data_IF_408050142895
#
_entry.id   IF_408050142895
#
_cell.length_a   1.000
_cell.length_b   1.000
_cell.length_c   1.000
_cell.angle_alpha   90.00
_cell.angle_beta   90.00
_cell.angle_gamma   90.00
#
_symmetry.space_group_name_H-M   'P 1'
#
loop_
_entity.id
_entity.type
_entity.pdbx_description
1 polymer ?
#
# COMPACT_ATOMS: atom_id res chain seq x y z
N UNK A 1 -2.42 4.73 21.91
CA UNK A 1 -2.15 5.00 20.14
C UNK A 1 -1.29 3.58 19.94
N UNK A 2 -1.47 3.61 18.57
CA UNK A 2 -0.40 2.17 17.54
C UNK A 2 0.90 3.32 17.83
N UNK A 3 1.16 4.37 17.72
CA UNK A 3 2.19 5.09 17.28
C UNK A 3 2.99 5.98 18.79
N UNK A 4 2.45 6.70 19.13
CA UNK A 4 2.83 7.41 20.29
C UNK A 4 2.51 6.89 22.18
N UNK A 5 2.44 5.38 21.95
CA UNK A 5 1.80 4.89 23.51
C UNK A 5 0.83 5.61 24.22
N UNK A 6 0.42 6.96 23.74
CA UNK A 6 -0.90 7.49 24.29
C UNK A 6 -2.13 6.65 24.30
N UNK A 7 -2.67 7.23 25.61
CA UNK A 7 -4.20 6.36 25.37
C UNK A 7 -5.19 6.59 24.17
N UNK A 8 -5.67 6.03 24.06
CA UNK A 8 -7.40 6.06 23.19
C UNK A 8 -8.36 5.12 23.30
N UNK A 9 -9.32 5.97 22.88
CA UNK A 9 -10.92 5.45 23.16
C UNK A 9 -11.28 3.28 23.05
N UNK A 10 -10.10 3.08 21.35
CA UNK A 10 -10.11 2.17 21.18
C UNK A 10 -8.68 1.76 20.85
N UNK A 11 -8.69 0.00 21.24
CA UNK A 11 -7.18 -0.56 20.58
C UNK A 11 -7.05 -0.42 19.70
N UNK A 12 -5.66 -0.25 18.61
CA UNK A 12 -5.77 -0.32 17.33
C UNK A 12 -5.81 1.80 16.42
N UNK A 13 -6.59 2.57 17.35
CA UNK A 13 -6.53 3.59 17.09
C UNK A 13 -5.19 4.64 16.94
N UNK A 14 -5.23 5.56 16.13
CA UNK A 14 -3.88 6.20 16.46
C UNK A 14 -3.96 7.54 16.94
N UNK A 15 -3.17 8.18 18.06
CA UNK A 15 -3.66 9.24 18.72
C UNK A 15 -4.43 10.54 18.15
N UNK A 16 -5.45 11.63 17.98
CA UNK A 16 -5.11 12.73 17.84
C UNK A 16 -4.19 13.61 16.82
N UNK A 17 -3.10 13.44 17.51
CA UNK A 17 -1.27 13.71 17.39
C UNK A 17 -1.30 12.86 16.64
N UNK A 18 -0.73 11.82 16.31
CA UNK A 18 -0.60 10.99 15.11
C UNK A 18 -0.80 11.41 14.16
N UNK A 19 -2.07 11.09 14.09
CA UNK A 19 -3.45 11.49 12.98
C UNK A 19 -2.94 12.61 12.12
N UNK A 20 -2.82 13.45 12.66
CA UNK A 20 -2.98 15.16 12.75
C UNK A 20 -1.43 15.48 11.79
N UNK A 21 -0.34 14.20 12.06
CA UNK A 21 1.00 14.54 11.06
C UNK A 21 0.96 13.29 9.76
N UNK A 22 0.12 12.71 9.96
CA UNK A 22 -0.24 12.26 8.31
C UNK A 22 -0.43 13.20 7.11
N UNK A 23 0.12 12.76 6.14
CA UNK A 23 -0.13 13.51 4.84
C UNK A 23 -0.93 12.51 4.18
N UNK A 24 -2.27 13.04 3.83
CA UNK A 24 -3.15 11.93 2.93
C UNK A 24 -2.93 12.62 1.77
N UNK A 25 -2.96 12.04 0.80
CA UNK A 25 -2.76 12.00 -0.96
C UNK A 25 -3.93 11.94 -1.31
N UNK A 26 -4.68 13.53 -1.86
CA UNK A 26 -5.79 13.70 -2.28
C UNK A 26 -5.22 14.40 -3.25
N UNK A 27 -6.32 14.42 -4.10
CA UNK A 27 -6.50 14.99 -6.13
C UNK A 27 -6.09 16.46 -5.93
N UNK A 28 -5.35 16.65 -6.62
CA UNK A 28 -5.15 16.66 -7.83
C UNK A 28 -3.90 15.46 -7.81
N UNK A 29 -3.76 14.35 -8.55
CA UNK A 29 -3.08 13.24 -8.33
C UNK A 29 -2.66 12.77 -9.65
N UNK A 30 -1.26 12.28 -10.22
CA UNK A 30 -1.15 11.02 -11.32
C UNK A 30 -2.15 10.32 -11.27
N UNK A 31 -2.93 10.35 -12.41
CA UNK A 31 -3.61 9.47 -12.85
C UNK A 31 -3.55 8.13 -13.12
N UNK A 32 -2.16 7.86 -13.43
CA UNK A 32 -1.13 6.68 -13.79
C UNK A 32 -0.60 6.14 -12.31
N UNK A 33 0.35 6.83 -11.73
CA UNK A 33 0.72 6.26 -10.79
C UNK A 33 0.47 6.87 -8.96
N UNK A 34 -0.36 7.96 -9.10
CA UNK A 34 -1.06 8.37 -7.60
C UNK A 34 0.02 9.19 -6.67
N UNK A 35 1.10 10.32 -7.99
CA UNK A 35 2.05 11.00 -7.58
C UNK A 35 0.94 12.51 -7.38
N UNK A 36 1.04 12.87 -6.20
CA UNK A 36 0.33 13.83 -5.83
C UNK A 36 1.12 15.31 -6.85
N UNK A 37 0.15 16.44 -6.89
CA UNK A 37 0.26 17.67 -7.58
C UNK A 37 0.27 18.39 -6.36
N UNK A 38 1.11 19.96 -6.48
CA UNK A 38 0.48 20.90 -5.67
C UNK A 38 -0.53 21.64 -5.91
N UNK A 39 -1.07 21.85 -7.70
CA UNK A 39 -1.83 22.73 -8.02
C UNK A 39 -2.67 21.73 -9.29
N UNK A 40 -3.61 22.09 -9.64
CA UNK A 40 -4.34 21.12 -10.75
C UNK A 40 -3.78 21.85 -11.73
N UNK A 41 -3.43 21.08 -13.13
CA UNK A 41 -2.78 21.29 -13.87
C UNK A 41 -3.63 21.87 -15.23
N UNK A 42 -5.07 22.00 -14.67
CA UNK A 42 -6.00 22.40 -15.52
C UNK A 42 -6.33 21.44 -17.47
N UNK A 43 -5.31 20.62 -17.43
CA UNK A 43 -5.36 19.61 -18.62
C UNK A 43 -6.38 18.69 -18.43
N UNK A 44 -7.30 18.51 -18.78
CA UNK A 44 -8.66 17.82 -18.65
C UNK A 44 -8.27 16.96 -20.17
N UNK A 45 -7.47 17.18 -21.10
CA UNK A 45 -7.74 16.47 -22.34
C UNK A 45 -6.68 15.08 -22.19
N UNK A 46 -5.94 15.56 -21.27
CA UNK A 46 -4.79 14.46 -21.51
C UNK A 46 -4.65 13.50 -19.98
N UNK A 47 -5.34 13.81 -19.31
CA UNK A 47 -5.41 13.28 -17.76
C UNK A 47 -3.95 13.85 -17.07
N UNK A 48 -4.11 14.18 -15.65
CA UNK A 48 -3.01 14.08 -14.70
C UNK A 48 -1.45 13.52 -14.98
N UNK A 49 -0.82 13.53 -15.82
CA UNK A 49 0.38 12.62 -15.95
C UNK A 49 1.47 13.49 -15.38
N UNK A 50 1.97 12.73 -14.28
CA UNK A 50 3.82 13.03 -13.79
C UNK A 50 4.77 12.86 -14.92
N UNK A 51 5.59 13.81 -14.72
CA UNK A 51 6.88 13.78 -15.60
C UNK A 51 7.76 12.30 -15.37
N UNK A 52 7.59 11.73 -14.54
CA UNK A 52 8.27 10.53 -14.11
C UNK A 52 7.06 9.32 -15.01
N UNK A 53 6.27 9.28 -15.22
CA UNK A 53 5.17 8.47 -15.69
C UNK A 53 5.48 8.61 -17.30
N UNK A 54 5.21 10.27 -17.48
CA UNK A 54 5.76 10.40 -19.03
C UNK A 54 7.05 9.93 -19.50
N UNK A 55 8.07 9.99 -18.82
CA UNK A 55 9.44 9.85 -19.16
C UNK A 55 9.82 7.90 -19.05
N UNK A 56 9.07 7.36 -18.24
CA UNK A 56 8.95 6.32 -17.77
C UNK A 56 7.66 5.54 -17.71
N UNK A 57 7.13 5.15 -18.45
CA UNK A 57 5.60 4.70 -18.20
C UNK A 57 5.67 3.14 -17.41
N UNK A 58 4.99 3.17 -16.15
CA UNK A 58 5.06 2.25 -15.78
C UNK A 58 4.72 1.13 -16.37
N UNK A 59 4.40 -0.33 -16.34
CA UNK A 59 3.64 -1.76 -16.87
C UNK A 59 2.15 -1.85 -16.24
N UNK A 60 1.96 -1.04 -15.13
CA UNK A 60 0.56 -1.07 -14.52
C UNK A 60 -0.50 0.08 -15.30
N UNK A 61 -1.69 -0.13 -15.25
CA UNK A 61 -2.46 0.98 -15.57
C UNK A 61 -2.74 1.55 -14.53
N UNK A 62 -2.80 1.93 -13.35
CA UNK A 62 -3.27 2.35 -12.17
C UNK A 62 -2.71 2.44 -10.68
N UNK A 63 -2.31 3.16 -10.34
CA UNK A 63 -1.48 2.94 -8.90
C UNK A 63 -1.75 3.44 -7.59
N UNK A 64 -2.32 3.89 -6.45
CA UNK A 64 -3.16 4.61 -5.78
C UNK A 64 -2.12 4.33 -3.97
N UNK A 65 -2.15 5.86 -3.54
CA UNK A 65 -1.74 5.23 -2.16
C UNK A 65 -2.42 6.32 -1.27
N UNK A 66 -2.69 5.82 -0.48
CA UNK A 66 -3.08 6.68 0.95
C UNK A 66 -2.70 7.83 1.60
N UNK A 67 -1.06 7.00 1.64
CA UNK A 67 -0.35 8.32 2.66
C UNK A 67 1.09 8.74 1.67
N UNK A 68 1.46 10.09 1.78
CA UNK A 68 2.86 10.22 1.59
C UNK A 68 3.71 9.47 2.32
N UNK A 69 4.72 8.99 1.87
CA UNK A 69 5.66 8.19 2.15
C UNK A 69 7.18 8.96 3.22
N UNK A 70 6.19 9.49 4.49
CA UNK A 70 7.38 10.37 5.19
C UNK A 70 7.97 9.21 6.53
N UNK A 71 8.26 10.19 7.94
CA UNK A 71 8.73 9.46 8.94
C UNK A 71 7.65 9.11 9.96
N UNK A 72 6.32 10.30 9.42
CA UNK A 72 5.13 9.88 10.38
C UNK A 72 4.52 8.92 9.86
N UNK A 73 4.00 8.38 8.83
CA UNK A 73 3.89 7.48 7.87
C UNK A 73 4.39 6.04 7.56
N UNK A 74 5.79 6.39 7.75
CA UNK A 74 6.75 5.55 7.97
C UNK A 74 6.89 4.58 9.56
N UNK A 75 6.38 5.34 10.34
CA UNK A 75 6.41 4.71 11.79
C UNK A 75 4.70 4.00 11.72
N UNK A 76 4.24 4.34 11.13
CA UNK A 76 2.82 3.98 11.37
C UNK A 76 3.11 2.21 10.76
N UNK A 77 3.42 2.57 9.71
CA UNK A 77 3.60 1.20 8.59
C UNK A 77 4.75 0.55 9.03
N UNK A 78 5.47 0.66 10.10
CA UNK A 78 6.37 0.06 10.47
C UNK A 78 6.01 -0.86 11.86
N UNK A 79 5.06 0.15 12.60
CA UNK A 79 4.60 -0.63 13.50
C UNK A 79 3.18 -1.51 13.25
N UNK A 80 2.82 -1.54 12.15
CA UNK A 80 1.89 -2.68 11.70
C UNK A 80 2.95 -4.18 10.81
N UNK A 81 3.78 -3.80 10.71
CA UNK A 81 4.92 -4.31 9.97
C UNK A 81 5.34 -5.19 11.06
N UNK A 82 5.85 -4.91 12.30
CA UNK A 82 6.71 -5.81 12.99
C UNK A 82 6.12 -5.37 14.60
N UNK A 83 5.29 -5.15 14.42
CA UNK A 83 4.21 -5.20 16.36
C UNK A 83 3.59 -5.86 16.40
N UNK A 84 3.04 -7.28 15.40
CA UNK A 84 1.91 -7.90 15.59
C UNK A 84 0.71 -7.47 15.85
N UNK A 85 0.41 -5.63 15.69
CA UNK A 85 -0.33 -4.87 15.68
C UNK A 85 -1.79 -5.02 14.65
N UNK A 86 -2.17 -6.56 14.26
CA UNK A 86 -3.06 -6.64 13.28
C UNK A 86 -4.51 -6.26 13.78
N UNK A 87 -4.39 -5.77 14.81
CA UNK A 87 -5.95 -5.18 15.40
C UNK A 87 -5.86 -3.79 14.96
N UNK A 88 -4.98 -3.00 14.53
CA UNK A 88 -4.70 -2.00 13.99
C UNK A 88 -5.42 -1.69 12.39
N UNK A 89 -5.51 -3.07 12.25
CA UNK A 89 -6.20 -3.26 10.12
C UNK A 89 -7.27 -1.98 10.45
N UNK A 90 -8.45 -2.34 10.93
CA UNK A 90 -9.74 -1.40 11.01
C UNK A 90 -9.21 -0.24 10.88
N UNK A 91 -8.52 0.76 11.36
CA UNK A 91 -8.22 1.84 11.14
C UNK A 91 -7.44 2.23 9.73
N UNK A 92 -6.95 1.29 9.62
CA UNK A 92 -6.35 2.14 8.03
C UNK A 92 -7.18 1.48 6.66
N UNK A 93 -8.03 0.74 6.92
CA UNK A 93 -8.85 0.42 5.96
C UNK A 93 -10.09 0.86 5.45
N UNK A 94 -10.07 2.74 5.79
CA UNK A 94 -11.10 3.98 5.31
C UNK A 94 -10.17 4.47 4.91
N UNK A 95 -9.22 4.64 4.52
CA UNK A 95 -7.69 4.99 3.97
C UNK A 95 -7.38 4.54 2.43
N UNK A 96 -7.72 3.20 2.53
CA UNK A 96 -7.35 2.05 1.50
C UNK A 96 -8.25 2.30 0.51
N UNK A 97 -9.20 2.20 0.84
CA UNK A 97 -11.10 2.07 0.41
C UNK A 97 -11.04 3.53 -0.51
N UNK A 98 -10.81 4.59 0.21
CA UNK A 98 -11.04 5.75 -0.57
C UNK A 98 -10.21 6.19 -1.33
N UNK A 99 -8.69 5.56 -1.04
CA UNK A 99 -7.91 6.34 -2.01
C UNK A 99 -7.68 5.12 -3.14
N UNK A 100 -7.96 3.67 -2.57
CA UNK A 100 -8.00 2.91 -3.96
C UNK A 100 -9.35 2.76 -4.60
N UNK A 101 -10.88 3.68 -4.55
CA UNK A 101 -11.98 3.32 -4.66
C UNK A 101 -12.08 3.50 -6.39
N UNK A 102 -11.55 4.24 -6.95
CA UNK A 102 -11.64 3.88 -8.39
C UNK A 102 -11.22 2.87 -9.49
N UNK A 103 -10.24 1.84 -8.12
CA UNK A 103 -9.47 0.64 -9.05
C UNK A 103 -10.39 0.13 -8.07
N UNK A 104 -10.48 -0.43 -7.33
CA UNK A 104 -11.65 -1.50 -6.49
C UNK A 104 -12.83 -1.58 -7.55
N UNK A 105 -13.41 -0.61 -7.84
CA UNK A 105 -14.87 -0.53 -8.46
C UNK A 105 -14.53 -1.39 -9.60
N UNK A 106 -13.07 -1.65 -10.57
CA UNK A 106 -13.21 -2.25 -11.80
C UNK A 106 -12.48 -3.10 -11.91
N UNK A 107 -11.82 -3.80 -10.19
CA UNK A 107 -11.31 -5.29 -10.38
C UNK A 107 -12.21 -6.19 -10.05
N UNK A 108 -11.55 -7.23 -10.71
CA UNK A 108 -12.52 -8.49 -10.33
C UNK A 108 -12.04 -9.29 -9.58
N UNK A 109 -10.69 -8.93 -9.31
CA UNK A 109 -9.93 -9.67 -7.52
C UNK A 109 -8.93 -8.86 -7.30
N UNK A 110 -8.79 -9.19 -5.86
CA UNK A 110 -7.71 -8.35 -5.06
C UNK A 110 -6.55 -9.72 -4.55
N UNK A 111 -5.69 -9.18 -4.87
CA UNK A 111 -4.38 -10.18 -4.98
C UNK A 111 -3.41 -9.92 -3.92
N UNK A 112 -2.80 -10.00 -3.33
CA UNK A 112 -1.80 -9.51 -2.46
C UNK A 112 -0.61 -9.86 -2.70
N UNK A 113 0.56 -9.16 -2.17
CA UNK A 113 1.72 -9.06 -2.58
C UNK A 113 2.19 -10.35 -1.85
N UNK A 114 2.72 -11.39 -1.88
CA UNK A 114 3.22 -12.51 -1.15
C UNK A 114 4.18 -12.61 -0.84
N UNK A 115 4.45 -12.95 0.55
CA UNK A 115 5.72 -13.22 1.02
C UNK A 115 6.10 -14.38 0.81
N UNK A 116 7.68 -14.70 1.26
CA UNK A 116 8.31 -16.00 0.88
C UNK A 116 8.19 -17.11 2.22
N UNK A 117 7.90 -18.20 1.96
CA UNK A 117 7.70 -19.22 2.87
C UNK A 117 8.36 -18.79 4.41
N UNK A 118 9.65 -18.60 4.06
CA UNK A 118 10.46 -18.57 5.26
C UNK A 118 10.37 -17.47 6.28
N UNK A 119 9.75 -16.10 5.08
CA UNK A 119 9.07 -14.83 5.95
C UNK A 119 7.60 -14.78 6.61
N UNK A 120 7.27 -16.04 6.12
CA UNK A 120 5.83 -16.49 6.05
C UNK A 120 5.77 -16.80 8.10
N UNK A 121 6.80 -18.34 7.64
CA UNK A 121 6.85 -18.44 9.08
C UNK A 121 7.71 -17.74 10.40
N UNK A 122 8.46 -16.79 9.89
CA UNK A 122 8.96 -15.95 10.99
C UNK A 122 7.96 -15.14 11.35
N UNK A 123 7.23 -14.22 10.18
CA UNK A 123 6.16 -12.78 10.60
C UNK A 123 4.19 -13.61 10.98
N UNK A 124 4.62 -15.35 10.96
CA UNK A 124 3.40 -15.67 11.67
C UNK A 124 2.22 -15.44 10.18
N UNK A 125 2.18 -13.85 10.09
CA UNK A 125 1.13 -13.78 9.17
C UNK A 125 1.61 -13.00 8.04
N UNK A 126 1.69 -12.47 7.18
CA UNK A 126 1.02 -11.71 5.53
C UNK A 126 0.27 -10.73 5.38
N UNK A 127 0.93 -9.58 5.49
CA UNK A 127 0.33 -8.42 5.95
C UNK A 127 -0.85 -7.67 4.97
N UNK A 128 -0.73 -8.09 3.70
CA UNK A 128 -1.15 -7.83 2.15
C UNK A 128 -2.36 -8.40 2.26
N UNK A 129 -2.46 -9.85 2.36
CA UNK A 129 -3.29 -10.90 2.88
C UNK A 129 -4.44 -10.56 3.53
N UNK A 130 -4.18 -9.95 4.78
CA UNK A 130 -5.02 -9.11 5.96
C UNK A 130 -5.56 -8.09 5.19
N UNK A 131 -4.66 -7.58 4.72
CA UNK A 131 -5.70 -5.88 3.51
C UNK A 131 -6.40 -6.66 2.52
N UNK A 132 -5.92 -7.79 1.54
CA UNK A 132 -6.28 -8.28 0.73
C UNK A 132 -7.94 -8.73 1.03
N UNK A 133 -7.58 -9.56 2.20
CA UNK A 133 -9.24 -10.10 2.82
C UNK A 133 -10.14 -9.16 3.53
N UNK A 134 -9.56 -8.16 4.11
CA UNK A 134 -10.75 -6.68 4.78
C UNK A 134 -11.04 -6.49 3.67
N UNK A 135 -10.38 -5.52 2.80
CA UNK A 135 -10.72 -5.14 1.15
C UNK A 135 -12.01 -5.65 0.58
N UNK A 136 -11.56 -7.04 0.61
CA UNK A 136 -12.78 -8.32 -0.34
C UNK A 136 -13.89 -8.11 0.38
N UNK A 137 -14.15 -7.85 1.32
CA UNK A 137 -15.61 -8.13 2.54
C UNK A 137 -15.85 -6.85 2.53
N UNK A 138 -15.50 -5.56 2.44
CA UNK A 138 -16.13 -4.39 2.34
C UNK A 138 -16.29 -3.78 1.07
N UNK A 139 -15.59 -4.26 -0.12
CA UNK A 139 -15.84 -3.97 -1.02
C UNK A 139 -16.70 -4.63 -2.10
N UNK A 140 -16.93 -6.32 -1.66
CA UNK A 140 -17.68 -7.62 -2.61
C UNK A 140 -16.91 -7.60 -3.73
N UNK A 141 -15.26 -7.36 -3.53
CA UNK A 141 -14.62 -7.71 -4.71
C UNK A 141 -13.74 -9.32 -4.06
N UNK A 142 -13.83 -10.52 -4.79
CA UNK A 142 -13.20 -11.97 -4.19
C UNK A 142 -12.01 -11.40 -4.49
N UNK A 143 -11.23 -11.93 -3.15
CA UNK A 143 -9.67 -12.10 -3.52
C UNK A 143 -9.22 -13.87 -3.27
N UNK A 144 -7.64 -13.27 -4.36
CA UNK A 144 -6.82 -14.58 -4.30
C UNK A 144 -5.59 -14.64 -3.92
N UNK A 145 -5.68 -15.39 -2.61
CA UNK A 145 -4.59 -15.08 -1.60
C UNK A 145 -3.25 -15.73 -2.63
N UNK A 146 -3.02 -16.90 -3.23
CA UNK A 146 -2.60 -17.76 -4.17
C UNK A 146 -2.43 -17.16 -5.75
N UNK A 147 -3.40 -16.28 -5.95
CA UNK A 147 -3.28 -15.88 -7.31
C UNK A 147 -1.43 -15.08 -7.74
N UNK A 148 -0.47 -15.15 -6.72
CA UNK A 148 0.27 -14.86 -7.01
C UNK A 148 1.84 -15.41 -6.33
N UNK A 149 2.65 -15.59 -6.47
CA UNK A 149 3.52 -16.87 -5.71
C UNK A 149 4.87 -16.26 -5.47
N UNK A 150 5.36 -16.21 -4.44
CA UNK A 150 7.05 -15.72 -4.22
C UNK A 150 7.76 -17.12 -4.56
N UNK A 151 8.11 -17.62 -5.74
CA UNK A 151 9.23 -18.44 -5.84
C UNK A 151 10.79 -18.53 -5.20
N UNK A 152 11.20 -17.48 -5.24
CA UNK A 152 12.73 -16.58 -4.87
C UNK A 152 12.60 -15.94 -3.44
N UNK A 153 13.31 -16.17 -2.14
CA UNK A 153 13.96 -15.93 -1.30
C UNK A 153 14.61 -14.25 -1.94
N UNK A 154 14.57 -13.29 -1.24
CA UNK A 154 14.91 -12.10 -1.94
C UNK A 154 15.63 -11.09 -0.53
N UNK A 155 16.28 -10.14 -0.68
CA UNK A 155 16.83 -9.39 0.54
C UNK A 155 15.53 -8.45 0.91
N UNK A 156 15.83 -7.84 1.74
CA UNK A 156 14.96 -6.76 2.73
C UNK A 156 15.57 -5.41 1.56
N UNK A 157 14.48 -4.57 0.84
CA UNK A 157 14.45 -3.64 0.21
C UNK A 157 15.07 -2.26 0.76
N UNK A 158 14.63 -2.01 1.79
CA UNK A 158 15.06 -0.90 2.68
C UNK A 158 16.22 0.02 2.61
N UNK A 159 17.31 -0.37 2.08
CA UNK A 159 18.67 -0.13 1.72
C UNK A 159 19.16 -0.05 0.33
N UNK A 160 18.37 -0.65 -0.73
CA UNK A 160 18.49 -0.71 -1.58
C UNK A 160 18.08 0.38 -2.76
N UNK A 161 18.84 0.79 -3.53
CA UNK A 161 18.29 2.19 -4.54
C UNK A 161 17.27 1.15 -5.72
N UNK A 162 16.52 2.45 -6.47
CA UNK A 162 15.84 2.01 -7.34
C UNK A 162 16.06 0.37 -8.37
N UNK A 163 17.04 0.57 -9.20
CA UNK A 163 17.81 -0.65 -9.70
C UNK A 163 18.48 -1.32 -8.89
N UNK A 164 18.59 -1.38 -7.83
CA UNK A 164 18.45 -2.76 -6.75
C UNK A 164 17.26 -3.10 -6.73
N UNK A 165 16.69 -2.76 -6.56
CA UNK A 165 15.01 -3.03 -5.83
C UNK A 165 14.43 -3.96 -7.22
N UNK A 166 14.50 -3.43 -8.35
CA UNK A 166 14.34 -4.18 -9.29
C UNK A 166 14.97 -5.09 -9.49
N UNK A 167 16.71 -5.30 -10.02
CA UNK A 167 16.77 -6.92 -10.07
C UNK A 167 16.74 -7.82 -8.76
N UNK A 168 16.55 -7.11 -7.44
CA UNK A 168 16.04 -7.99 -6.31
C UNK A 168 14.95 -8.42 -6.31
N UNK A 169 13.98 -8.39 -7.09
CA UNK A 169 12.62 -8.29 -7.17
C UNK A 169 12.48 -9.47 -8.76
N UNK A 170 13.46 -9.56 -9.41
CA UNK A 170 13.51 -9.79 -10.82
C UNK A 170 13.20 -11.26 -10.32
N UNK A 171 12.14 -12.18 -11.43
CA UNK A 171 11.81 -13.03 -11.53
C UNK A 171 11.69 -13.99 -9.69
N UNK A 172 11.08 -12.88 -9.26
CA UNK A 172 11.18 -13.83 -7.98
C UNK A 172 9.42 -14.52 -7.87
N UNK A 173 8.58 -13.89 -8.39
CA UNK A 173 7.12 -13.89 -8.24
C UNK A 173 6.75 -14.85 -9.99
N UNK A 174 5.33 -15.70 -9.95
CA UNK A 174 4.84 -16.17 -10.75
C UNK A 174 3.34 -16.19 -10.24
N UNK A 175 2.66 -16.14 -11.60
CA UNK A 175 1.04 -16.72 -11.37
C UNK A 175 1.01 -18.50 -11.33
N UNK A 176 0.34 -18.89 -11.09
CA UNK A 176 0.41 -20.30 -10.64
C UNK A 176 -0.87 -20.68 -11.97
#
# INVERSE_FOLDING_TARGET
GIVSGEIVDMQGMLSPQAWGELNFIADPQCNRCGFPFDFDTGDVNEGNICAGCHKNPPLFDKARSALIYDDASRNVILSFKHGDQTYALPSFMPWLQQAGRGILARSDYIIPVPLHRWRILRRRYNQSALIAKYLSREVHVPHLLDGLQRKRATQTQGHLNANEREKNVKNAFTVP
#
